data_IF_870603105495
#
_entry.id   IF_870603105495
#
_cell.length_a   1.000
_cell.length_b   1.000
_cell.length_c   1.000
_cell.angle_alpha   90.00
_cell.angle_beta   90.00
_cell.angle_gamma   90.00
#
_symmetry.space_group_name_H-M   'P 1'
#
loop_
_entity.id
_entity.type
_entity.pdbx_description
1 polymer ?
#
# COMPACT_ATOMS: atom_id res chain seq x y z
N UNK A 1 47.71 -46.44 -3.40
CA UNK A 1 46.74 -46.34 -3.17
C UNK A 1 45.77 -45.80 -2.06
N UNK A 2 46.66 -45.94 -0.75
CA UNK A 2 46.01 -45.31 0.31
C UNK A 2 46.47 -43.59 0.28
N UNK A 3 47.51 -43.13 -0.40
CA UNK A 3 47.38 -42.16 -0.43
C UNK A 3 46.14 -41.18 -0.85
N UNK A 4 45.94 -41.68 -2.16
CA UNK A 4 45.10 -41.29 -2.53
C UNK A 4 43.57 -40.83 -2.25
N UNK A 5 43.57 -41.80 -1.32
CA UNK A 5 42.19 -41.57 -0.26
C UNK A 5 42.20 -40.89 0.28
N UNK A 6 43.78 -40.51 0.97
CA UNK A 6 43.69 -39.41 2.34
C UNK A 6 43.78 -38.13 2.11
N UNK A 7 44.19 -37.61 0.21
CA UNK A 7 43.75 -36.69 -0.18
C UNK A 7 42.42 -36.04 -0.82
N UNK A 8 41.97 -37.42 -1.40
CA UNK A 8 40.63 -36.80 -2.31
C UNK A 8 39.43 -36.86 -1.18
N UNK A 9 39.29 -37.38 -0.18
CA UNK A 9 38.15 -36.90 0.69
C UNK A 9 38.40 -35.65 1.25
N UNK A 10 39.73 -35.38 2.04
CA UNK A 10 39.13 -33.72 2.35
C UNK A 10 39.05 -32.91 1.11
N UNK A 11 39.41 -33.12 0.11
CA UNK A 11 39.14 -32.06 -1.17
C UNK A 11 37.86 -32.15 -1.24
N UNK A 12 37.01 -33.19 -1.55
CA UNK A 12 35.85 -33.70 -2.06
C UNK A 12 35.12 -33.27 -1.19
N UNK A 13 35.44 -33.16 0.34
CA UNK A 13 34.48 -32.18 1.63
C UNK A 13 34.61 -30.85 1.41
N UNK A 14 35.80 -30.48 0.86
CA UNK A 14 36.12 -28.82 0.84
C UNK A 14 35.44 -28.43 -0.36
N UNK A 15 35.35 -29.30 -1.44
CA UNK A 15 34.37 -28.77 -2.91
C UNK A 15 32.73 -28.76 -2.30
N UNK A 16 32.28 -29.86 -1.40
CA UNK A 16 30.98 -30.12 -0.78
C UNK A 16 31.03 -28.48 -0.52
N UNK A 17 31.44 -28.15 0.60
CA UNK A 17 31.28 -27.28 1.12
C UNK A 17 30.93 -25.29 0.52
N UNK A 18 32.13 -25.68 -0.22
CA UNK A 18 31.94 -24.21 -1.41
C UNK A 18 30.76 -24.42 -1.98
N UNK A 19 30.07 -25.15 -2.35
CA UNK A 19 29.04 -25.69 -2.78
C UNK A 19 28.12 -25.24 -2.11
N UNK A 20 28.02 -26.06 -1.13
CA UNK A 20 26.58 -25.60 -0.03
C UNK A 20 26.65 -24.17 0.30
N UNK A 21 28.18 -23.28 0.25
CA UNK A 21 27.85 -22.01 0.88
C UNK A 21 27.86 -21.18 -0.23
N UNK A 22 28.06 -21.49 -1.30
CA UNK A 22 27.56 -20.62 -3.00
C UNK A 22 25.73 -20.57 -3.05
N UNK A 23 25.60 -22.26 -2.87
CA UNK A 23 24.02 -22.44 -3.18
C UNK A 23 23.61 -21.71 -2.09
N UNK A 24 23.98 -21.54 -0.07
CA UNK A 24 23.10 -20.78 -0.11
C UNK A 24 23.47 -19.41 0.12
N UNK A 25 24.45 -18.69 -0.28
CA UNK A 25 24.43 -17.20 -0.64
C UNK A 25 23.72 -17.06 -2.12
N UNK A 26 23.63 -17.75 -3.07
CA UNK A 26 22.98 -17.50 -4.10
C UNK A 26 21.11 -17.82 -3.62
N UNK A 27 20.83 -18.53 -3.11
CA UNK A 27 19.29 -18.71 -2.68
C UNK A 27 19.11 -17.25 -1.94
N UNK A 28 19.80 -16.96 -1.14
CA UNK A 28 19.21 -15.67 0.01
C UNK A 28 19.27 -14.49 -0.85
N UNK A 29 19.79 -14.37 -1.66
CA UNK A 29 20.09 -13.25 -2.84
C UNK A 29 18.57 -13.36 -3.64
N UNK A 30 18.06 -14.71 -4.35
CA UNK A 30 16.99 -15.03 -5.08
C UNK A 30 15.36 -14.31 -3.89
N UNK A 31 16.10 -15.42 -2.61
CA UNK A 31 14.52 -14.69 -1.35
C UNK A 31 14.77 -13.48 -1.00
N UNK A 32 15.31 -12.43 -1.25
CA UNK A 32 15.72 -11.06 -0.86
C UNK A 32 15.78 -10.51 -1.88
N UNK A 33 15.27 -10.90 -2.86
CA UNK A 33 15.35 -9.94 -3.94
C UNK A 33 14.08 -8.96 -3.76
N UNK A 34 14.15 -7.63 -4.15
CA UNK A 34 12.51 -7.36 -3.74
C UNK A 34 11.68 -7.47 -5.61
N UNK A 35 10.17 -7.71 -4.85
CA UNK A 35 9.59 -7.85 -5.97
C UNK A 35 9.10 -6.63 -6.62
N UNK A 36 8.82 -6.67 -8.23
CA UNK A 36 8.87 -5.83 -8.49
C UNK A 36 7.71 -5.11 -8.58
N UNK A 37 8.03 -4.00 -8.55
CA UNK A 37 6.62 -3.35 -8.02
C UNK A 37 6.37 -2.74 -9.05
N UNK A 38 4.82 -3.37 -9.29
CA UNK A 38 4.18 -3.06 -10.01
C UNK A 38 3.81 -1.69 -10.45
N UNK A 39 3.92 -0.92 -11.92
CA UNK A 39 3.97 0.47 -12.60
C UNK A 39 2.59 0.47 -12.16
N UNK A 40 2.43 1.86 -10.91
CA UNK A 40 1.15 2.83 -10.98
C UNK A 40 0.52 2.95 -11.84
N UNK A 41 -1.15 2.05 -11.78
CA UNK A 41 -1.84 2.41 -12.96
C UNK A 41 -2.69 3.15 -12.67
N UNK A 42 -2.07 4.59 -13.99
CA UNK A 42 -3.03 5.72 -14.17
C UNK A 42 -4.56 5.84 -13.42
N UNK A 43 -4.89 7.34 -12.96
CA UNK A 43 -6.06 7.18 -12.08
C UNK A 43 -7.49 7.65 -13.37
N UNK A 44 -8.48 7.50 -13.03
CA UNK A 44 -9.53 7.76 -14.25
C UNK A 44 -10.09 9.52 -13.51
N UNK A 45 -10.04 10.13 -15.03
CA UNK A 45 -10.84 11.02 -14.44
C UNK A 45 -12.02 11.12 -14.52
N UNK A 46 -12.62 11.45 -13.88
CA UNK A 46 -14.58 11.20 -13.44
C UNK A 46 -14.52 12.73 -13.26
N UNK A 47 -15.90 12.96 -13.72
CA UNK A 47 -16.93 14.23 -13.45
C UNK A 47 -17.92 14.20 -12.53
N UNK A 48 -17.93 14.52 -11.26
CA UNK A 48 -18.75 14.20 -10.58
C UNK A 48 -18.82 15.32 -10.03
N UNK A 49 -20.07 16.07 -9.17
CA UNK A 49 -19.93 17.56 -8.35
C UNK A 49 -19.30 17.04 -6.87
N UNK A 50 -19.39 15.40 -6.33
CA UNK A 50 -18.77 15.60 -4.90
C UNK A 50 -18.33 14.02 -5.02
N UNK A 51 -17.12 14.18 -3.82
CA UNK A 51 -15.88 12.99 -3.77
C UNK A 51 -17.01 12.41 -2.20
N UNK A 52 -17.17 11.10 -2.00
CA UNK A 52 -17.49 10.90 -0.95
C UNK A 52 -15.98 9.70 -0.14
N UNK A 53 -15.96 9.98 1.27
CA UNK A 53 -14.44 8.54 1.82
C UNK A 53 -14.85 7.63 1.30
N UNK A 54 -15.59 6.82 0.48
CA UNK A 54 -15.38 5.63 0.38
C UNK A 54 -14.69 5.78 -1.76
N UNK A 55 -14.55 6.78 -2.09
CA UNK A 55 -13.86 7.03 -3.57
C UNK A 55 -12.66 7.12 -3.29
N UNK A 56 -12.10 7.50 -2.03
CA UNK A 56 -10.81 7.92 -1.39
C UNK A 56 -9.88 6.41 -1.21
N UNK A 57 -8.83 6.40 -2.17
CA UNK A 57 -7.94 5.00 -1.94
C UNK A 57 -6.79 6.09 -1.08
N UNK A 58 -6.77 5.53 0.22
CA UNK A 58 -5.90 5.59 1.09
C UNK A 58 -4.63 4.44 1.63
N UNK A 59 -3.63 5.09 1.55
CA UNK A 59 -2.33 4.25 2.36
C UNK A 59 -1.72 4.66 3.25
N UNK A 60 -1.39 4.15 4.37
CA UNK A 60 -0.77 5.16 5.69
C UNK A 60 0.28 3.64 6.01
N UNK A 61 1.56 5.25 6.39
CA UNK A 61 2.47 4.61 6.62
C UNK A 61 2.86 5.25 7.88
N UNK A 62 3.72 4.67 8.90
CA UNK A 62 4.45 4.99 9.83
C UNK A 62 5.74 5.76 9.55
N UNK A 63 5.91 6.75 9.90
CA UNK A 63 7.02 7.84 9.55
C UNK A 63 7.55 7.99 10.98
N UNK A 64 6.96 7.75 12.45
CA UNK A 64 7.81 7.70 13.57
C UNK A 64 8.04 6.45 14.25
N UNK A 65 8.11 6.47 15.27
CA UNK A 65 8.58 5.41 16.52
C UNK A 65 7.76 4.51 16.89
N UNK A 66 6.44 5.06 16.93
CA UNK A 66 5.00 4.44 17.72
C UNK A 66 4.86 3.06 17.24
N UNK A 67 5.06 2.11 17.35
CA UNK A 67 4.85 0.94 17.14
C UNK A 67 3.45 0.89 16.60
N UNK A 68 2.74 0.36 15.78
CA UNK A 68 1.67 0.13 15.47
C UNK A 68 0.46 0.72 15.29
N UNK A 69 0.89 2.57 14.96
CA UNK A 69 0.39 4.03 14.83
C UNK A 69 -0.34 3.74 13.41
N UNK A 70 0.26 2.98 12.34
CA UNK A 70 -0.14 2.95 10.69
C UNK A 70 -1.60 2.32 10.91
N UNK A 71 -1.00 1.12 11.57
CA UNK A 71 -2.21 -0.05 11.92
C UNK A 71 -3.78 0.83 12.30
N UNK A 72 -3.79 0.62 13.56
CA UNK A 72 -4.54 1.83 13.85
C UNK A 72 -5.32 2.75 13.44
N UNK A 73 -4.65 3.66 12.97
CA UNK A 73 -5.13 4.54 12.13
C UNK A 73 -5.97 4.49 10.58
N UNK A 74 -5.08 3.23 10.20
CA UNK A 74 -5.79 2.05 8.71
C UNK A 74 -7.20 1.87 9.29
N UNK A 75 -7.43 1.03 10.54
CA UNK A 75 -8.25 0.44 10.85
C UNK A 75 -9.96 1.85 11.32
N UNK A 76 -8.98 2.66 11.74
CA UNK A 76 -10.14 4.18 11.88
C UNK A 76 -10.61 4.43 10.69
N UNK A 77 -9.57 4.93 9.20
CA UNK A 77 -9.92 5.29 8.48
C UNK A 77 -10.79 4.35 7.78
N UNK A 78 -10.75 2.79 7.84
CA UNK A 78 -11.63 1.90 7.39
C UNK A 78 -13.17 1.89 7.70
N UNK A 79 -13.46 2.19 9.45
CA UNK A 79 -14.16 2.10 10.58
C UNK A 79 -15.41 3.86 9.51
N UNK A 80 -14.60 4.61 9.09
CA UNK A 80 -14.95 5.73 8.69
C UNK A 80 -15.15 5.87 7.17
N UNK A 81 -15.65 4.68 6.62
CA UNK A 81 -15.49 4.54 4.95
C UNK A 81 -14.64 4.57 3.96
N UNK A 82 -12.96 5.17 4.63
CA UNK A 82 -12.34 5.03 2.82
C UNK A 82 -11.67 3.88 2.95
N UNK A 83 -11.11 3.99 1.40
CA UNK A 83 -10.79 2.60 1.16
C UNK A 83 -9.57 2.46 1.20
N UNK A 84 -9.03 1.79 2.42
CA UNK A 84 -7.04 1.60 2.72
C UNK A 84 -6.73 0.21 1.74
N UNK A 85 -5.91 0.68 1.24
CA UNK A 85 -5.56 0.12 0.40
C UNK A 85 -3.77 -0.33 0.29
N UNK A 86 -3.56 0.25 1.34
CA UNK A 86 -1.92 -0.28 2.06
C UNK A 86 -1.44 0.29 3.39
N UNK A 87 -0.74 -0.92 3.95
CA UNK A 87 -0.58 -0.18 5.67
C UNK A 87 0.63 -0.55 5.56
N UNK A 88 1.89 0.58 6.72
CA UNK A 88 3.16 -0.02 6.08
C UNK A 88 4.16 1.00 7.03
N UNK A 89 5.49 0.99 7.13
CA UNK A 89 6.30 1.75 7.65
C UNK A 89 7.17 1.89 6.34
N UNK A 90 7.51 3.46 6.57
CA UNK A 90 8.82 4.65 5.41
C UNK A 90 9.68 4.42 6.36
N UNK A 91 10.37 4.77 5.95
CA UNK A 91 12.28 5.59 6.17
C UNK A 91 12.29 7.04 6.36
N UNK A 92 11.10 7.98 5.25
CA UNK A 92 10.98 8.82 5.28
C UNK A 92 10.61 9.12 6.91
N UNK A 93 11.30 10.39 7.77
CA UNK A 93 10.77 11.15 9.08
C UNK A 93 9.91 12.21 8.64
N UNK A 94 8.86 12.05 9.33
CA UNK A 94 7.92 13.01 9.28
C UNK A 94 8.05 13.69 10.81
N UNK A 95 7.43 15.18 11.47
CA UNK A 95 7.65 14.92 12.60
C UNK A 95 6.10 15.10 13.42
N UNK A 96 4.98 15.22 12.59
CA UNK A 96 3.65 15.55 12.60
C UNK A 96 2.93 14.32 11.64
N UNK A 97 1.53 14.91 11.04
CA UNK A 97 0.94 14.22 10.07
C UNK A 97 0.87 14.88 8.89
N UNK A 98 1.29 14.22 7.67
CA UNK A 98 1.28 14.44 6.43
C UNK A 98 0.50 13.86 5.51
N UNK A 99 -0.47 14.32 5.07
CA UNK A 99 -1.32 14.32 3.55
C UNK A 99 -0.74 14.39 2.42
N UNK A 100 0.02 13.51 1.43
CA UNK A 100 0.47 13.71 0.53
C UNK A 100 -0.27 12.53 -0.81
N UNK A 101 -0.34 13.61 -1.69
CA UNK A 101 -1.17 13.02 -3.13
C UNK A 101 -0.54 14.50 -4.10
N UNK A 102 -1.55 14.22 -5.45
CA UNK A 102 -1.45 14.27 -6.48
C UNK A 102 -2.10 15.80 -6.18
N UNK A 103 -1.35 17.17 -7.06
CA UNK A 103 -2.11 18.43 -7.09
C UNK A 103 -3.82 18.68 -7.35
N UNK A 104 -4.14 18.03 -8.27
CA UNK A 104 -5.40 17.96 -9.07
C UNK A 104 -6.30 17.08 -7.69
N UNK A 105 -5.78 16.36 -6.96
CA UNK A 105 -6.32 15.71 -6.22
C UNK A 105 -6.77 16.14 -4.43
N UNK A 106 -6.97 17.81 -4.73
CA UNK A 106 -7.28 18.35 -3.69
C UNK A 106 -8.68 17.92 -2.74
N UNK A 107 -9.70 17.59 -3.41
CA UNK A 107 -10.57 17.20 -2.63
C UNK A 107 -10.61 15.97 -2.13
N UNK A 108 -9.89 14.92 -3.16
CA UNK A 108 -9.58 13.36 -1.81
C UNK A 108 -8.48 13.63 -0.42
N UNK A 109 -7.88 14.69 -0.76
CA UNK A 109 -6.97 14.56 0.67
C UNK A 109 -7.45 15.72 1.58
N UNK A 110 -8.63 16.89 1.32
CA UNK A 110 -8.89 17.61 2.16
C UNK A 110 -10.26 16.46 3.17
N UNK A 111 -10.93 15.44 2.40
CA UNK A 111 -10.90 13.96 3.33
C UNK A 111 -10.38 13.35 3.94
N UNK A 112 -9.55 13.07 3.49
CA UNK A 112 -8.56 12.35 4.41
C UNK A 112 -8.10 13.37 5.71
N UNK A 113 -7.63 15.00 5.56
CA UNK A 113 -7.14 15.57 6.03
C UNK A 113 -8.53 16.23 7.53
N UNK A 114 -9.73 15.89 7.19
CA UNK A 114 -10.30 15.88 8.37
C UNK A 114 -10.71 15.28 9.91
N UNK A 115 -10.17 13.58 8.80
CA UNK A 115 -9.58 12.56 10.12
C UNK A 115 -8.47 13.18 11.21
N UNK A 116 -7.97 14.02 11.02
CA UNK A 116 -6.53 14.22 11.54
C UNK A 116 -6.36 15.78 12.12
N UNK A 117 -5.74 15.78 13.26
CA UNK A 117 -5.69 17.13 14.06
C UNK A 117 -4.16 17.79 13.81
N UNK A 118 -4.27 18.90 13.08
CA UNK A 118 -2.89 19.20 12.86
C UNK A 118 -2.10 19.00 11.86
N UNK A 119 -2.92 17.81 10.79
CA UNK A 119 -2.14 17.56 9.27
C UNK A 119 -2.21 18.62 8.28
N UNK A 120 -0.81 18.16 7.25
CA UNK A 120 -0.55 19.28 6.58
C UNK A 120 -0.45 18.81 5.31
N UNK A 121 -0.48 19.53 4.02
CA UNK A 121 -0.12 18.86 2.83
C UNK A 121 0.64 19.06 2.59
N UNK A 122 1.57 17.96 1.38
CA UNK A 122 2.43 17.83 0.30
C UNK A 122 1.69 17.48 -0.61
N UNK A 123 2.23 17.74 -1.74
CA UNK A 123 2.07 17.49 -3.29
C UNK A 123 3.24 17.05 -3.41
N UNK A 124 2.66 15.77 -4.83
CA UNK A 124 3.46 14.97 -5.36
C UNK A 124 2.87 14.78 -7.07
N UNK A 125 3.86 13.97 -8.12
CA UNK A 125 3.56 14.07 -9.13
C UNK A 125 3.49 12.69 -9.25
N UNK A 126 2.27 11.77 -7.90
CA UNK A 126 1.88 10.64 -8.64
C UNK A 126 0.50 10.90 -9.58
N UNK A 127 0.24 9.77 -10.06
CA UNK A 127 -0.90 9.49 -11.15
C UNK A 127 -1.69 8.58 -10.82
N UNK A 128 -1.68 7.68 -9.63
CA UNK A 128 -2.62 6.79 -9.31
C UNK A 128 -3.77 7.24 -8.64
N UNK A 129 -4.13 8.94 -8.52
CA UNK A 129 -5.19 9.25 -7.43
C UNK A 129 -5.22 8.69 -6.20
N UNK A 130 -3.91 7.87 -5.51
CA UNK A 130 -4.26 8.03 -3.98
C UNK A 130 -3.89 9.10 -2.85
N UNK A 131 -4.17 8.92 -2.23
CA UNK A 131 -3.50 10.00 -0.89
C UNK A 131 -2.55 8.93 0.01
N UNK A 132 -1.70 9.28 0.35
CA UNK A 132 -1.05 9.08 1.59
C UNK A 132 -1.17 9.79 2.99
N UNK A 133 -1.36 8.86 4.07
CA UNK A 133 -0.83 9.02 5.75
C UNK A 133 0.40 9.08 5.64
N UNK A 134 1.31 9.76 6.49
CA UNK A 134 2.31 9.70 6.88
C UNK A 134 2.30 10.35 8.42
N UNK A 135 2.74 8.91 9.20
CA UNK A 135 2.67 9.61 10.50
C UNK A 135 3.86 9.87 11.20
N UNK A 136 3.91 10.66 11.95
CA UNK A 136 4.96 11.34 11.80
C UNK A 136 5.20 10.79 13.92
N UNK A 137 6.44 11.39 14.19
CA UNK A 137 6.87 11.55 16.10
C UNK A 137 5.77 12.33 16.56
N UNK A 138 5.73 13.00 15.92
CA UNK A 138 4.42 14.66 16.88
C UNK A 138 2.91 13.75 16.67
N UNK A 139 2.50 13.21 16.51
CA UNK A 139 1.76 12.78 15.88
C UNK A 139 0.56 13.54 16.47
N UNK A 140 -0.52 14.50 16.02
CA UNK A 140 -1.58 15.72 16.52
C UNK A 140 -2.56 14.64 17.18
N UNK A 141 -3.33 13.36 16.86
CA UNK A 141 -4.20 12.94 16.85
C UNK A 141 -5.36 12.76 16.23
N UNK A 142 -6.47 12.15 16.55
CA UNK A 142 -7.57 12.42 15.70
C UNK A 142 -8.39 13.35 15.99
N UNK A 143 -9.11 13.74 14.25
CA UNK A 143 -9.99 14.44 14.96
C UNK A 143 -11.81 14.18 15.47
N UNK A 144 -12.32 14.80 16.08
CA UNK A 144 -13.38 13.82 16.64
C UNK A 144 -14.26 13.83 15.34
N UNK A 145 -15.21 12.73 15.36
CA UNK A 145 -16.12 12.41 13.90
C UNK A 145 -17.39 13.42 14.27
N UNK A 146 -17.95 13.65 15.44
CA UNK A 146 -18.85 14.04 15.77
C UNK A 146 -18.59 16.24 15.45
N UNK A 147 -17.94 16.03 15.69
CA UNK A 147 -17.33 17.91 15.63
C UNK A 147 -17.23 18.55 14.58
N UNK A 148 -16.32 17.85 13.81
CA UNK A 148 -15.43 18.20 11.92
C UNK A 148 -15.45 16.91 11.45
N UNK A 149 -15.89 15.56 11.83
CA UNK A 149 -15.57 15.12 10.59
C UNK A 149 -16.44 15.07 9.17
N UNK A 150 -15.54 15.49 7.98
CA UNK A 150 -16.49 15.14 6.95
C UNK A 150 -16.66 14.27 5.64
N UNK A 151 -17.32 13.45 5.40
CA UNK A 151 -18.05 12.16 4.81
C UNK A 151 -17.70 12.91 3.02
N UNK A 152 -17.84 13.98 2.90
CA UNK A 152 -18.08 14.54 1.71
C UNK A 152 -17.82 15.57 1.24
N UNK A 153 -16.83 16.38 0.14
CA UNK A 153 -16.80 17.72 -0.58
C UNK A 153 -16.91 17.61 -1.76
N UNK A 154 -16.92 18.95 -2.26
CA UNK A 154 -17.39 19.57 -3.75
C UNK A 154 -15.89 19.06 -3.98
N UNK A 155 -16.41 18.15 -5.52
CA UNK A 155 -15.24 18.15 -7.00
C UNK A 155 -14.46 19.43 -7.27
N UNK A 156 -15.66 20.08 -7.64
CA UNK A 156 -14.83 21.07 -8.68
C UNK A 156 -15.36 21.01 -10.03
N UNK A 157 -16.12 19.93 -10.31
CA UNK A 157 -16.37 19.44 -11.68
C UNK A 157 -15.78 17.92 -11.96
N UNK A 158 -14.39 17.84 -11.61
CA UNK A 158 -14.01 16.31 -11.92
C UNK A 158 -12.66 16.26 -11.26
N UNK A 159 -11.98 14.98 -10.97
CA UNK A 159 -11.73 14.29 -10.01
C UNK A 159 -11.38 13.25 -10.50
N UNK A 160 -9.77 12.86 -9.42
CA UNK A 160 -8.63 11.69 -10.55
C UNK A 160 -8.99 10.71 -9.18
N UNK A 161 -9.58 9.88 -9.85
CA UNK A 161 -9.92 8.69 -8.91
C UNK A 161 -9.03 7.33 -9.19
N UNK A 162 -8.61 6.37 -8.48
CA UNK A 162 -8.07 4.94 -8.91
C UNK A 162 -9.00 4.26 -9.56
N UNK A 163 -8.75 3.79 -10.61
CA UNK A 163 -9.69 2.98 -11.47
C UNK A 163 -10.31 2.25 -10.21
N UNK A 164 -12.06 1.80 -10.52
CA UNK A 164 -12.37 0.67 -9.79
C UNK A 164 -11.84 -0.75 -9.75
N UNK A 165 -11.55 -1.34 -9.04
CA UNK A 165 -11.75 -2.91 -9.26
C UNK A 165 -12.66 -3.22 -10.38
N UNK A 166 -12.27 -3.72 -12.05
CA UNK A 166 -13.43 -4.38 -12.65
C UNK A 166 -13.97 -5.58 -11.90
N UNK A 167 -15.40 -5.46 -11.71
CA UNK A 167 -15.91 -6.98 -11.75
C UNK A 167 -15.43 -8.05 -12.51
N UNK A 168 -14.56 -9.05 -11.23
CA UNK A 168 -14.36 -9.94 -12.24
C UNK A 168 -15.47 -10.64 -12.73
N UNK A 169 -15.46 -10.91 -13.64
CA UNK A 169 -16.18 -11.64 -14.59
C UNK A 169 -16.48 -13.35 -13.38
N UNK A 170 -16.88 -13.60 -12.88
CA UNK A 170 -17.59 -14.86 -12.06
C UNK A 170 -18.04 -15.68 -13.16
N UNK A 171 -17.47 -16.84 -13.68
CA UNK A 171 -17.92 -17.54 -14.34
C UNK A 171 -19.53 -17.87 -14.58
N UNK A 172 -20.16 -17.46 -15.18
CA UNK A 172 -21.78 -17.74 -15.01
C UNK A 172 -21.95 -19.43 -14.87
N UNK A 173 -22.40 -19.71 -13.99
CA UNK A 173 -22.40 -21.73 -14.23
C UNK A 173 -23.14 -22.29 -15.24
N UNK A 174 -22.63 -22.46 -16.40
CA UNK A 174 -23.68 -22.91 -17.14
C UNK A 174 -24.71 -23.96 -16.80
N UNK A 175 -25.93 -23.69 -17.51
CA UNK A 175 -26.93 -24.47 -17.26
C UNK A 175 -27.34 -25.78 -18.09
N UNK A 176 -26.53 -26.62 -17.46
CA UNK A 176 -26.97 -28.25 -17.83
C UNK A 176 -28.21 -28.20 -18.22
N UNK A 177 -28.31 -28.39 -19.46
CA UNK A 177 -29.85 -28.92 -20.21
C UNK A 177 -30.15 -29.98 -19.90
N UNK A 178 -31.03 -30.82 -19.12
CA UNK A 178 -31.35 -31.74 -19.17
C UNK A 178 -32.52 -32.02 -20.01
N UNK A 179 -32.14 -33.21 -21.03
CA UNK A 179 -33.09 -33.68 -22.03
C UNK A 179 -33.71 -34.80 -21.58
N UNK A 180 -34.92 -34.77 -21.08
CA UNK A 180 -35.83 -35.83 -20.83
C UNK A 180 -36.49 -36.51 -21.99
N UNK A 181 -35.72 -37.49 -22.51
CA UNK A 181 -36.95 -38.44 -23.42
C UNK A 181 -37.82 -39.51 -22.76
#
# INVERSE_FOLDING_TARGET
MRIFRLIATPVLLLGLLAFLVWGAFWGWRNLTAPLPTPEPTPCVTVTTDTVTVADVSVRVYNGGFTSGLARRQASRLEDLGFNVIRVGNTDERVSGTVIRGNEVNVPAKRLVMSSFTGATFENDDRVDGTVDVLLGSDFGGETDPETEQIYQVSSGGSVCLPPSPEPTDSPSPSATATTES
#
